data_IF_435698790939
#
_entry.id   IF_435698790939
#
_cell.length_a   1.000
_cell.length_b   1.000
_cell.length_c   1.000
_cell.angle_alpha   90.00
_cell.angle_beta   90.00
_cell.angle_gamma   90.00
#
_symmetry.space_group_name_H-M   'P 1'
#
loop_
_entity.id
_entity.type
_entity.pdbx_description
1 polymer ?
#
# COMPACT_ATOMS: atom_id res chain seq x y z
N UNK A 1 -17.40 -4.42 -26.34
CA UNK A 1 -16.06 -4.94 -26.19
C UNK A 1 -15.79 -4.53 -24.92
N UNK A 2 -16.17 -3.08 -24.60
CA UNK A 2 -15.23 -2.71 -23.10
C UNK A 2 -16.55 -2.73 -22.13
N UNK A 3 -18.03 -3.08 -22.81
CA UNK A 3 -18.97 -3.35 -21.35
C UNK A 3 -18.86 -5.08 -20.89
N UNK A 4 -18.80 -5.79 -21.84
CA UNK A 4 -18.44 -7.34 -22.04
C UNK A 4 -17.08 -7.36 -20.89
N UNK A 5 -15.76 -6.79 -20.69
CA UNK A 5 -14.76 -7.01 -19.88
C UNK A 5 -15.03 -6.12 -18.14
N UNK A 6 -15.62 -5.39 -18.30
CA UNK A 6 -16.15 -4.57 -16.87
C UNK A 6 -17.32 -5.63 -15.84
N UNK A 7 -18.29 -6.22 -16.92
CA UNK A 7 -19.38 -7.17 -16.58
C UNK A 7 -18.34 -8.64 -16.04
N UNK A 8 -17.66 -9.07 -16.66
CA UNK A 8 -16.77 -10.30 -17.02
C UNK A 8 -15.51 -9.92 -15.12
N UNK A 9 -15.24 -8.75 -15.25
CA UNK A 9 -14.62 -8.72 -14.14
C UNK A 9 -15.09 -8.57 -12.92
N UNK A 10 -16.39 -8.19 -13.00
CA UNK A 10 -17.31 -7.82 -11.86
C UNK A 10 -17.79 -9.29 -11.54
N UNK A 11 -18.04 -10.66 -12.94
CA UNK A 11 -18.47 -11.86 -12.09
C UNK A 11 -17.79 -12.59 -11.84
N UNK A 12 -16.19 -12.36 -12.34
CA UNK A 12 -15.25 -13.04 -11.62
C UNK A 12 -15.13 -12.80 -10.46
N UNK A 13 -15.03 -11.62 -9.89
CA UNK A 13 -14.74 -11.32 -8.43
C UNK A 13 -15.62 -11.35 -7.69
N UNK A 14 -17.06 -11.70 -8.09
CA UNK A 14 -18.09 -12.05 -7.07
C UNK A 14 -18.37 -14.04 -7.13
N UNK A 15 -17.60 -14.56 -8.23
CA UNK A 15 -17.03 -16.00 -8.10
C UNK A 15 -16.26 -16.21 -6.53
N UNK A 16 -14.87 -15.31 -6.99
CA UNK A 16 -13.68 -15.34 -6.08
C UNK A 16 -14.30 -15.25 -4.58
N UNK A 17 -14.89 -14.20 -4.33
CA UNK A 17 -15.57 -14.05 -3.14
C UNK A 17 -16.01 -15.21 -1.79
N UNK A 18 -16.46 -16.41 -2.94
CA UNK A 18 -17.31 -17.26 -2.70
C UNK A 18 -16.09 -18.74 -1.67
N UNK A 19 -14.72 -18.38 -2.16
CA UNK A 19 -13.21 -19.23 -1.70
C UNK A 19 -13.18 -18.87 -0.81
N UNK A 20 -12.71 -19.96 0.34
CA UNK A 20 -12.33 -19.65 2.12
C UNK A 20 -10.91 -19.04 1.51
N UNK A 21 -10.92 -17.89 2.39
CA UNK A 21 -9.43 -17.71 2.51
C UNK A 21 -9.44 -16.12 1.47
N UNK A 22 -10.61 -15.74 1.03
CA UNK A 22 -10.50 -14.25 0.42
C UNK A 22 -11.98 -13.78 0.75
N UNK A 23 -10.86 -12.74 1.88
CA UNK A 23 -11.76 -11.61 1.78
C UNK A 23 -12.33 -10.46 1.15
N UNK A 24 -11.97 -10.13 0.12
CA UNK A 24 -12.29 -9.47 -1.28
C UNK A 24 -11.43 -9.27 -2.23
N UNK A 25 -12.19 -9.30 -3.38
CA UNK A 25 -12.13 -9.36 -5.04
C UNK A 25 -12.19 -8.10 -5.93
N UNK A 26 -11.43 -7.07 -6.13
CA UNK A 26 -11.59 -5.68 -6.01
C UNK A 26 -11.69 -5.84 -7.81
N UNK A 27 -12.31 -5.33 -8.71
CA UNK A 27 -12.21 -5.00 -10.04
C UNK A 27 -10.88 -4.08 -10.30
N UNK A 28 -10.25 -4.21 -11.50
CA UNK A 28 -9.32 -2.96 -11.86
C UNK A 28 -10.53 -1.81 -12.27
N UNK A 29 -11.72 -2.23 -12.52
CA UNK A 29 -12.50 -0.91 -13.12
C UNK A 29 -13.39 -0.10 -12.49
N UNK A 30 -12.71 -0.90 -10.58
CA UNK A 30 -13.60 0.04 -9.47
C UNK A 30 -12.44 0.64 -9.01
N UNK A 31 -11.21 0.35 -8.75
CA UNK A 31 -10.32 0.64 -8.63
C UNK A 31 -9.93 1.91 -9.19
N UNK A 32 -10.21 2.82 -10.50
CA UNK A 32 -9.67 3.65 -11.70
C UNK A 32 -11.26 4.40 -11.03
N UNK A 33 -12.16 3.76 -11.00
CA UNK A 33 -13.53 4.70 -10.54
C UNK A 33 -13.76 5.14 -9.20
N UNK A 34 -13.18 4.63 -8.11
CA UNK A 34 -13.28 4.52 -7.00
C UNK A 34 -12.24 5.77 -6.13
N UNK A 35 -12.58 6.35 -5.12
CA UNK A 35 -12.07 7.13 -4.68
C UNK A 35 -11.84 6.59 -3.05
N UNK A 36 -11.16 5.83 -2.52
CA UNK A 36 -10.91 5.27 -0.95
C UNK A 36 -9.71 6.09 -0.30
N UNK A 37 -10.04 6.65 1.19
CA UNK A 37 -9.45 7.47 1.60
C UNK A 37 -8.93 6.94 2.83
N UNK A 38 -9.14 5.72 3.29
CA UNK A 38 -8.35 4.61 4.27
C UNK A 38 -8.46 3.33 4.29
N UNK A 39 -7.49 2.63 5.17
CA UNK A 39 -7.72 1.11 5.16
C UNK A 39 -7.64 0.38 4.33
N UNK A 40 -7.29 -1.02 4.02
CA UNK A 40 -6.78 -1.77 2.73
C UNK A 40 -6.98 -1.61 1.01
N UNK A 41 -8.32 -1.29 0.93
CA UNK A 41 -8.57 -0.75 -0.27
C UNK A 41 -7.52 0.47 -1.04
N UNK A 42 -7.66 1.45 -0.10
CA UNK A 42 -6.64 2.93 -0.12
C UNK A 42 -5.37 2.48 -0.52
N UNK A 43 -5.02 1.53 0.37
CA UNK A 43 -3.77 1.16 -0.05
C UNK A 43 -3.46 0.18 -1.31
N UNK A 44 -4.68 -0.72 -1.79
CA UNK A 44 -4.24 -1.63 -3.21
C UNK A 44 -4.58 -0.58 -4.28
N UNK A 45 -5.41 0.46 -3.75
CA UNK A 45 -5.57 1.76 -5.41
C UNK A 45 -4.05 2.56 -5.14
N UNK A 46 -3.49 2.48 -4.37
CA UNK A 46 -2.07 3.69 -3.84
C UNK A 46 -1.38 2.57 -5.08
N UNK A 47 -1.12 1.06 -4.87
CA UNK A 47 -0.53 0.33 -5.50
C UNK A 47 -1.25 -0.52 -6.83
N UNK A 48 -1.87 0.13 -7.31
CA UNK A 48 -2.48 -0.25 -8.91
C UNK A 48 -2.03 0.37 -9.63
N UNK A 49 -1.26 -0.41 -10.41
CA UNK A 49 -0.95 1.14 -11.98
C UNK A 49 -1.72 -0.03 -12.73
N UNK A 50 -2.43 0.90 -13.85
CA UNK A 50 -3.34 0.11 -14.67
C UNK A 50 -2.89 -0.86 -15.93
N UNK A 51 -1.53 -0.13 -16.18
CA UNK A 51 -0.74 -1.33 -17.27
C UNK A 51 0.17 -2.62 -16.75
N UNK A 52 0.25 -2.31 -15.00
CA UNK A 52 1.27 -3.84 -14.96
C UNK A 52 -0.18 -4.22 -13.63
N UNK A 53 -0.86 -3.96 -12.81
CA UNK A 53 -1.09 -4.66 -12.13
C UNK A 53 -2.60 -5.49 -12.82
N UNK A 54 -2.84 -7.01 -12.17
CA UNK A 54 -3.80 -7.44 -12.92
C UNK A 54 -5.56 -6.71 -12.83
N UNK A 55 -6.37 -7.62 -13.68
CA UNK A 55 -7.35 -7.18 -13.96
C UNK A 55 -8.50 -7.07 -12.53
N UNK A 56 -7.83 -8.34 -11.52
CA UNK A 56 -8.68 -8.69 -9.98
C UNK A 56 -7.57 -8.28 -9.33
N UNK A 57 -7.66 -7.48 -8.28
CA UNK A 57 -6.73 -7.53 -6.93
C UNK A 57 -7.93 -8.49 -5.74
N UNK A 58 -6.81 -8.99 -5.21
CA UNK A 58 -7.72 -10.40 -4.20
C UNK A 58 -7.48 -9.66 -2.96
N UNK A 59 -7.49 -9.93 -1.77
CA UNK A 59 -7.63 -9.61 -0.81
C UNK A 59 -7.53 -10.65 -0.09
N UNK A 60 -6.27 -11.36 0.85
CA UNK A 60 -7.16 -12.74 1.31
C UNK A 60 -7.57 -12.20 2.99
N UNK A 61 -7.67 -12.97 3.98
CA UNK A 61 -8.48 -13.24 5.14
C UNK A 61 -7.45 -12.89 5.84
N UNK A 62 -7.61 -12.43 7.00
CA UNK A 62 -6.46 -12.16 8.10
C UNK A 62 -5.90 -13.82 8.47
N UNK A 63 -4.69 -13.72 8.77
CA UNK A 63 -4.19 -15.00 8.88
C UNK A 63 -3.84 -15.88 7.57
N UNK A 64 -4.38 -15.88 6.42
CA UNK A 64 -3.95 -16.39 5.10
C UNK A 64 -2.84 -15.79 4.29
N UNK A 65 -2.04 -17.00 4.23
CA UNK A 65 -0.96 -16.31 2.93
C UNK A 65 -0.93 -16.79 1.65
N UNK A 66 -0.59 -16.58 0.58
CA UNK A 66 -0.33 -17.22 -0.73
C UNK A 66 1.23 -18.24 -0.72
N UNK A 67 0.55 -19.39 -0.70
CA UNK A 67 1.63 -20.59 -1.31
C UNK A 67 2.02 -20.87 -2.45
N UNK A 68 2.97 -20.48 -3.08
CA UNK A 68 3.83 -21.39 -4.17
C UNK A 68 4.35 -22.74 -3.87
N UNK A 69 5.15 -23.26 -4.61
CA UNK A 69 6.00 -23.99 -4.37
C UNK A 69 7.07 -23.69 -4.44
N UNK A 70 7.78 -22.73 -4.33
CA UNK A 70 8.71 -21.88 -3.81
C UNK A 70 8.61 -20.61 -3.30
N UNK A 71 7.75 -20.29 -3.00
CA UNK A 71 7.86 -18.65 -2.11
C UNK A 71 6.12 -18.77 -1.44
N UNK A 72 7.11 -17.95 0.15
CA UNK A 72 5.35 -17.85 0.96
C UNK A 72 5.28 -16.23 0.31
N UNK A 73 4.55 -16.05 0.15
CA UNK A 73 3.68 -14.09 -0.43
C UNK A 73 3.22 -13.77 0.51
N UNK A 74 3.91 -12.94 1.63
CA UNK A 74 3.51 -12.34 2.70
C UNK A 74 3.17 -10.94 1.91
N UNK A 75 1.83 -10.71 1.97
CA UNK A 75 1.75 -9.28 1.27
C UNK A 75 0.11 -8.94 1.58
N UNK A 76 -0.36 -8.58 3.05
CA UNK A 76 -1.52 -8.20 3.44
C UNK A 76 -1.28 -6.83 3.43
N UNK A 77 -2.52 -6.27 3.71
CA UNK A 77 -2.57 -5.17 4.05
C UNK A 77 -2.79 -4.47 5.54
N UNK A 78 -3.22 -5.56 6.24
CA UNK A 78 -3.37 -5.67 7.83
C UNK A 78 -2.20 -4.82 8.39
N UNK A 79 -2.23 -4.87 9.45
CA UNK A 79 -1.87 -3.57 10.48
C UNK A 79 -0.28 -4.95 11.14
N UNK A 80 -0.66 -6.05 11.22
CA UNK A 80 0.41 -7.17 11.59
C UNK A 80 1.32 -7.02 10.10
N UNK A 81 1.24 -6.73 9.17
CA UNK A 81 2.18 -7.05 7.73
C UNK A 81 2.60 -5.23 7.48
N UNK A 82 2.06 -4.31 8.03
CA UNK A 82 2.07 -2.98 7.24
C UNK A 82 2.77 -2.00 8.22
N UNK A 83 2.26 -2.42 9.65
CA UNK A 83 2.96 -1.56 10.76
C UNK A 83 4.48 -2.05 11.07
N UNK A 84 5.21 -1.51 10.57
CA UNK A 84 6.66 -1.61 10.84
C UNK A 84 7.34 -0.67 11.40
N UNK A 85 8.70 -1.40 12.55
CA UNK A 85 9.29 0.15 13.18
C UNK A 85 10.24 0.17 12.28
N UNK A 86 10.02 2.14 11.97
CA UNK A 86 10.85 3.20 11.30
C UNK A 86 12.08 3.34 12.29
N UNK A 87 13.43 3.06 11.96
CA UNK A 87 14.51 3.36 12.74
C UNK A 87 15.66 3.92 11.76
N UNK A 88 15.50 5.59 12.61
CA UNK A 88 16.78 6.66 11.59
C UNK A 88 18.14 6.43 12.96
N UNK A 89 19.28 6.39 12.44
CA UNK A 89 20.35 6.43 12.69
C UNK A 89 21.86 7.18 12.11
N UNK A 90 22.13 7.69 12.49
CA UNK A 90 23.57 8.53 11.88
C UNK A 90 23.38 9.85 12.38
N UNK A 91 24.60 10.41 11.66
CA UNK A 91 24.76 11.78 12.74
C UNK A 91 24.02 12.79 12.12
N UNK A 92 23.65 13.79 13.49
CA UNK A 92 22.73 14.47 13.91
C UNK A 92 21.38 14.28 14.11
N UNK A 93 21.40 13.12 14.07
CA UNK A 93 19.63 12.31 14.40
C UNK A 93 19.32 12.73 16.03
N UNK A 94 18.42 13.36 16.22
CA UNK A 94 18.25 13.64 17.48
C UNK A 94 17.83 12.37 18.27
N UNK A 95 17.79 12.21 19.62
CA UNK A 95 17.48 10.98 20.45
C UNK A 95 15.98 10.70 21.07
N UNK A 96 15.09 10.64 19.73
CA UNK A 96 13.57 10.65 20.20
C UNK A 96 12.84 9.45 19.53
N UNK A 97 11.85 9.54 20.04
CA UNK A 97 10.99 8.26 19.83
C UNK A 97 9.49 9.03 19.45
N UNK A 98 8.74 8.50 18.28
CA UNK A 98 7.74 8.95 17.65
C UNK A 98 6.66 7.68 17.54
N UNK A 99 5.23 7.91 18.59
CA UNK A 99 4.29 7.36 18.25
C UNK A 99 3.05 7.36 17.48
N UNK A 100 3.41 8.33 16.79
CA UNK A 100 2.82 8.46 15.88
C UNK A 100 3.07 7.38 14.49
N UNK A 101 1.93 7.55 13.53
CA UNK A 101 2.14 7.03 12.06
C UNK A 101 2.82 7.98 11.33
N UNK A 102 3.96 6.84 10.32
CA UNK A 102 4.54 7.46 9.48
C UNK A 102 4.59 6.98 8.37
N UNK A 103 4.26 7.26 7.00
CA UNK A 103 4.02 6.69 5.88
C UNK A 103 5.73 6.46 5.29
N UNK A 104 5.83 5.71 4.51
CA UNK A 104 7.05 4.97 3.52
C UNK A 104 7.10 6.09 2.66
N UNK A 105 6.11 6.89 1.86
CA UNK A 105 6.01 8.06 1.31
C UNK A 105 6.73 9.01 2.08
N UNK A 106 7.15 9.07 3.39
CA UNK A 106 7.69 10.47 4.40
C UNK A 106 9.43 10.54 4.94
N UNK A 107 9.57 9.15 4.10
CA UNK A 107 11.09 8.99 4.10
C UNK A 107 11.66 9.53 3.04
N UNK A 108 11.20 9.56 1.68
CA UNK A 108 12.56 10.07 0.84
C UNK A 108 12.47 12.26 1.19
N UNK A 109 11.26 12.42 1.34
CA UNK A 109 10.98 13.56 1.90
C UNK A 109 11.38 14.08 3.13
N UNK A 110 11.59 13.52 4.01
CA UNK A 110 12.35 13.98 5.05
C UNK A 110 13.93 13.81 4.73
N UNK A 111 14.22 12.79 3.99
CA UNK A 111 15.82 12.19 3.61
C UNK A 111 16.12 13.64 2.87
N UNK A 112 15.02 14.19 1.79
CA UNK A 112 15.48 15.11 1.03
C UNK A 112 16.03 16.26 2.13
N UNK A 113 15.04 16.77 2.86
CA UNK A 113 15.16 17.77 3.81
C UNK A 113 16.44 18.14 4.49
N UNK A 114 17.26 17.08 4.96
CA UNK A 114 18.04 16.37 5.61
C UNK A 114 19.27 16.93 4.51
N UNK A 115 18.93 16.43 3.47
CA UNK A 115 20.54 16.71 2.00
C UNK A 115 20.42 18.21 1.89
N UNK A 116 19.34 18.67 1.70
CA UNK A 116 19.21 20.04 1.65
C UNK A 116 18.68 20.24 -0.41
N UNK A 117 18.41 19.30 -0.38
CA UNK A 117 17.88 19.17 -1.89
C UNK A 117 16.51 19.06 -2.11
N UNK A 118 16.08 19.16 -3.74
CA UNK A 118 14.32 19.49 -4.14
C UNK A 118 14.16 17.79 -3.84
N UNK A 119 12.55 17.64 -3.14
CA UNK A 119 12.29 15.95 -3.23
C UNK A 119 12.01 15.58 -4.14
N UNK A 120 11.78 14.45 -4.05
CA UNK A 120 11.80 13.67 -5.54
C UNK A 120 10.32 14.11 -5.95
N UNK A 121 9.74 13.73 -7.57
CA UNK A 121 9.17 14.58 -8.35
C UNK A 121 8.04 13.36 -7.76
N UNK A 122 6.56 13.50 -7.97
CA UNK A 122 5.00 13.13 -7.26
C UNK A 122 5.45 12.72 -6.21
N UNK A 123 6.11 12.62 -4.94
CA UNK A 123 6.07 12.41 -3.81
C UNK A 123 5.58 13.29 -3.32
N UNK A 124 3.99 12.14 -2.44
CA UNK A 124 3.08 13.04 -1.67
C UNK A 124 3.21 12.62 0.06
N UNK A 125 4.51 12.66 0.52
CA UNK A 125 5.39 12.15 1.34
C UNK A 125 5.36 14.05 2.67
N UNK A 126 5.10 13.54 3.80
CA UNK A 126 5.52 14.88 4.46
C UNK A 126 6.56 14.90 5.07
N UNK A 127 7.46 15.46 5.52
CA UNK A 127 8.44 15.93 6.32
C UNK A 127 8.23 15.21 7.63
N UNK A 128 9.06 14.39 8.29
CA UNK A 128 9.21 14.30 9.71
C UNK A 128 10.03 15.44 10.54
N UNK A 129 9.31 16.55 10.72
CA UNK A 129 9.57 17.87 11.15
C UNK A 129 10.48 17.58 12.48
N UNK A 130 10.31 16.73 13.53
CA UNK A 130 10.94 16.46 14.82
C UNK A 130 12.52 15.88 14.80
N UNK A 131 12.59 14.56 13.51
CA UNK A 131 14.07 14.59 13.01
C UNK A 131 14.75 15.76 12.63
N UNK A 132 15.01 16.92 12.65
CA UNK A 132 15.11 18.07 11.94
C UNK A 132 15.29 19.50 13.01
N UNK A 133 14.55 18.73 14.10
CA UNK A 133 14.74 19.36 15.38
C UNK A 133 13.89 20.66 15.06
N UNK A 134 12.95 20.80 14.52
CA UNK A 134 12.07 21.99 14.75
C UNK A 134 10.74 21.29 15.21
#
# INVERSE_FOLDING_TARGET
AKEDLHEMQERIARFLIQFSGIADAMPASIMQKSSFTDGVNYMMQNSFHRQRSGDIIINLEPGWIEQTDKKVLQNSGYNYDVHVPLIWYGWKMPRLTLYRDIKTSDIAVTLSEFLEIAPPNGSTGNVIEELLGR
#
